data_IF_839581293589
#
_entry.id   IF_839581293589
#
_cell.length_a   1.000
_cell.length_b   1.000
_cell.length_c   1.000
_cell.angle_alpha   90.00
_cell.angle_beta   90.00
_cell.angle_gamma   90.00
#
_symmetry.space_group_name_H-M   'P 1'
#
loop_
_entity.id
_entity.type
_entity.pdbx_description
1 polymer ?
#
# COMPACT_ATOMS: atom_id res chain seq x y z
N UNK A 1 -13.24 2.18 13.75
CA UNK A 1 -13.33 1.67 12.47
C UNK A 1 -14.29 3.24 12.11
N UNK A 2 -15.26 3.81 12.67
CA UNK A 2 -16.17 4.61 12.61
C UNK A 2 -15.27 6.44 12.62
N UNK A 3 -14.24 6.32 13.78
CA UNK A 3 -13.35 7.21 13.68
C UNK A 3 -12.38 7.61 12.71
N UNK A 4 -11.87 6.40 12.33
CA UNK A 4 -10.85 6.51 10.95
C UNK A 4 -11.75 6.54 9.69
N UNK A 5 -13.17 6.31 9.64
CA UNK A 5 -13.78 7.16 8.41
C UNK A 5 -14.00 8.56 8.05
N UNK A 6 -14.61 9.00 9.85
CA UNK A 6 -14.27 10.09 9.66
C UNK A 6 -13.09 11.07 9.54
N UNK A 7 -12.00 10.62 10.19
CA UNK A 7 -11.03 11.19 9.89
C UNK A 7 -10.44 11.20 8.59
N UNK A 8 -10.33 9.95 7.89
CA UNK A 8 -9.80 10.23 6.26
C UNK A 8 -10.34 10.63 5.44
N UNK A 9 -11.92 10.51 5.76
CA UNK A 9 -12.85 10.65 4.03
C UNK A 9 -13.76 12.07 4.65
N UNK A 10 -13.75 12.23 5.67
CA UNK A 10 -14.48 13.81 5.92
C UNK A 10 -13.42 14.79 6.46
N UNK A 11 -13.19 14.41 7.85
CA UNK A 11 -12.39 15.84 8.27
C UNK A 11 -11.23 15.99 8.23
N UNK A 12 -10.20 15.16 7.24
CA UNK A 12 -9.17 15.58 6.25
C UNK A 12 -9.15 16.58 5.48
N UNK A 13 -10.45 16.03 4.40
CA UNK A 13 -11.03 16.41 3.10
C UNK A 13 -11.25 18.37 3.79
N UNK A 14 -12.03 18.00 4.57
CA UNK A 14 -12.49 19.28 5.47
C UNK A 14 -11.71 20.29 5.44
N UNK A 15 -10.80 19.83 6.26
CA UNK A 15 -9.60 20.59 6.36
C UNK A 15 -8.78 21.16 5.21
N UNK A 16 -8.87 20.25 4.29
CA UNK A 16 -8.24 20.57 3.19
C UNK A 16 -8.73 21.75 2.03
N UNK A 17 -10.46 21.36 2.05
CA UNK A 17 -11.73 22.67 1.43
C UNK A 17 -11.59 23.72 2.06
N UNK A 18 -11.56 23.58 3.64
CA UNK A 18 -10.92 25.14 4.41
C UNK A 18 -9.72 25.84 4.63
N UNK A 19 -9.07 25.40 3.65
CA UNK A 19 -7.77 26.00 3.15
C UNK A 19 -7.84 26.23 2.44
N UNK A 20 -8.39 25.45 0.97
CA UNK A 20 -8.50 25.80 -0.51
C UNK A 20 -9.78 25.09 -0.56
N UNK A 21 -10.73 26.72 -0.48
CA UNK A 21 -11.92 26.49 -1.08
C UNK A 21 -12.33 25.53 -2.54
N UNK A 22 -13.35 25.35 -3.22
CA UNK A 22 -13.27 25.16 -4.18
C UNK A 22 -13.23 26.30 -5.40
N UNK A 23 -13.54 27.29 -4.89
CA UNK A 23 -13.47 28.48 -6.13
C UNK A 23 -12.08 29.47 -5.51
N UNK A 24 -11.12 28.51 -4.75
CA UNK A 24 -9.59 29.20 -5.10
C UNK A 24 -8.88 29.74 -5.69
N UNK A 25 -8.45 30.84 -5.99
CA UNK A 25 -7.69 31.46 -7.17
C UNK A 25 -5.98 31.51 -6.34
N UNK A 26 -5.34 30.98 -7.10
CA UNK A 26 -3.78 31.32 -6.60
C UNK A 26 -3.50 33.13 -6.98
N UNK A 27 -2.17 33.03 -6.36
CA UNK A 27 -1.77 34.53 -6.09
C UNK A 27 -1.38 34.81 -7.62
N UNK A 28 -1.50 34.26 -8.80
CA UNK A 28 -1.18 33.85 -10.42
C UNK A 28 -2.40 34.10 -11.08
N UNK A 29 -3.70 34.32 -10.38
CA UNK A 29 -4.79 34.87 -10.88
C UNK A 29 -5.58 33.26 -11.92
N UNK A 30 -4.68 31.99 -11.27
CA UNK A 30 -5.34 30.87 -11.88
C UNK A 30 -6.02 30.31 -10.64
N UNK A 31 -6.72 29.19 -11.11
CA UNK A 31 -8.24 28.34 -10.44
C UNK A 31 -6.98 27.19 -9.71
N UNK A 32 -6.83 27.08 -8.42
CA UNK A 32 -6.28 26.12 -7.83
C UNK A 32 -6.29 24.27 -8.12
N UNK A 33 -7.98 24.63 -8.35
CA UNK A 33 -7.93 23.46 -8.63
C UNK A 33 -8.53 23.17 -10.25
N UNK A 34 -7.53 22.25 -11.05
CA UNK A 34 -7.64 22.08 -12.70
C UNK A 34 -7.39 20.69 -12.33
N UNK A 35 -7.57 20.13 -13.93
CA UNK A 35 -7.98 18.34 -13.83
C UNK A 35 -6.63 17.78 -13.76
N UNK A 36 -5.83 18.25 -12.85
CA UNK A 36 -4.30 17.10 -12.81
C UNK A 36 -4.74 17.37 -11.00
N UNK A 37 -5.63 18.21 -10.65
CA UNK A 37 -5.33 18.54 -8.85
C UNK A 37 -6.84 18.55 -8.90
N UNK A 38 -7.70 17.63 -8.95
CA UNK A 38 -9.27 17.65 -8.62
C UNK A 38 -9.77 18.32 -7.03
N UNK A 39 -10.72 18.75 -7.34
CA UNK A 39 -11.63 19.05 -5.79
C UNK A 39 -12.17 18.18 -5.36
N UNK A 40 -11.48 18.01 -4.09
CA UNK A 40 -12.16 16.53 -3.60
C UNK A 40 -13.63 17.55 -2.80
N UNK A 41 -14.85 16.07 -2.38
CA UNK A 41 -15.66 16.47 -2.10
C UNK A 41 -15.37 15.59 -0.36
N UNK A 42 -16.00 16.18 0.57
CA UNK A 42 -16.59 15.55 1.90
C UNK A 42 -17.33 14.25 1.80
N UNK A 43 -17.19 12.93 2.21
CA UNK A 43 -18.28 12.09 2.22
C UNK A 43 -18.74 11.92 4.02
N UNK A 44 -20.37 11.56 3.79
CA UNK A 44 -20.90 12.14 5.23
C UNK A 44 -21.27 10.12 5.31
N UNK A 45 -20.87 9.98 6.44
CA UNK A 45 -21.33 7.89 6.32
C UNK A 45 -22.34 7.83 6.58
N UNK A 46 -22.83 6.81 5.77
CA UNK A 46 -23.71 6.29 5.59
C UNK A 46 -24.27 4.49 5.78
N UNK A 47 -24.64 3.82 6.74
CA UNK A 47 -24.73 2.70 6.93
C UNK A 47 -25.29 2.16 5.76
N UNK A 48 -26.20 2.47 5.32
CA UNK A 48 -27.06 1.45 4.12
C UNK A 48 -25.98 1.39 2.87
N UNK A 49 -25.07 2.24 2.58
CA UNK A 49 -24.16 2.45 1.65
C UNK A 49 -23.03 1.23 1.98
N UNK A 50 -22.90 0.18 0.75
CA UNK A 50 -21.70 -0.98 1.15
C UNK A 50 -20.62 -0.94 1.04
N UNK A 51 -20.14 -0.07 0.29
CA UNK A 51 -18.42 0.88 0.48
C UNK A 51 -18.19 1.43 1.72
N UNK A 52 -18.80 1.90 2.40
CA UNK A 52 -18.78 2.53 3.51
C UNK A 52 -18.81 1.41 4.92
N UNK A 53 -19.98 0.34 4.62
CA UNK A 53 -19.74 0.00 5.56
C UNK A 53 -18.88 -1.54 5.61
N UNK A 54 -18.72 -1.38 4.53
CA UNK A 54 -17.42 -2.40 4.02
C UNK A 54 -16.05 -2.15 4.86
N UNK A 55 -16.31 -0.57 4.68
CA UNK A 55 -14.76 -0.21 5.14
C UNK A 55 -14.78 -0.06 7.05
N UNK A 56 -16.22 -0.15 7.34
CA UNK A 56 -16.05 -0.21 8.84
C UNK A 56 -15.98 -1.72 9.16
N UNK A 57 -16.76 -2.57 8.49
CA UNK A 57 -16.60 -4.50 8.60
C UNK A 57 -15.56 -4.76 8.47
N UNK A 58 -14.12 -4.13 7.44
CA UNK A 58 -12.90 -4.66 7.28
C UNK A 58 -12.17 -3.92 8.14
N UNK A 59 -12.22 -2.64 8.87
CA UNK A 59 -11.21 -2.01 9.74
C UNK A 59 -11.29 -2.49 11.24
N UNK A 60 -12.52 -2.55 11.36
CA UNK A 60 -12.50 -3.03 12.69
C UNK A 60 -12.03 -4.31 13.26
N UNK A 61 -12.16 -5.39 12.20
CA UNK A 61 -11.83 -6.55 12.53
C UNK A 61 -10.42 -6.78 11.89
N UNK A 62 -9.50 -6.22 11.42
CA UNK A 62 -8.40 -5.84 11.37
C UNK A 62 -7.51 -5.14 12.82
N UNK A 63 -8.27 -4.26 13.45
CA UNK A 63 -8.23 -3.56 14.92
C UNK A 63 -8.53 -4.85 15.81
N UNK A 64 -9.25 -5.51 15.71
CA UNK A 64 -9.70 -6.55 16.56
C UNK A 64 -8.82 -7.73 16.71
N UNK A 65 -7.88 -7.89 15.04
CA UNK A 65 -6.95 -9.05 15.68
C UNK A 65 -5.82 -8.64 15.67
N UNK A 66 -5.74 -7.11 15.75
CA UNK A 66 -4.76 -6.51 16.41
C UNK A 66 -4.28 -7.34 17.73
N UNK A 67 -5.59 -6.65 18.33
CA UNK A 67 -5.70 -6.44 20.32
C UNK A 67 -6.17 -8.17 20.58
N UNK A 68 -6.06 -9.19 20.30
CA UNK A 68 -6.95 -10.72 19.70
C UNK A 68 -8.33 -10.28 20.81
N UNK A 69 -9.42 -9.49 19.89
CA UNK A 69 -10.77 -9.26 20.20
C UNK A 69 -11.43 -9.63 19.19
N UNK A 70 -12.02 -11.03 20.07
CA UNK A 70 -13.33 -11.60 18.69
C UNK A 70 -14.00 -10.45 17.83
N UNK A 71 -13.64 -11.31 17.03
CA UNK A 71 -14.28 -10.57 15.72
C UNK A 71 -16.03 -10.69 15.55
N UNK A 72 -16.37 -9.26 14.78
CA UNK A 72 -17.70 -9.24 14.69
C UNK A 72 -17.34 -9.02 12.85
N UNK A 73 -18.27 -10.01 12.48
CA UNK A 73 -18.98 -10.26 11.05
C UNK A 73 -19.91 -9.52 10.19
N UNK A 74 -20.94 -9.76 11.31
CA UNK A 74 -22.12 -9.92 11.28
C UNK A 74 -22.43 -8.12 10.95
N UNK A 75 -23.03 -7.87 9.42
CA UNK A 75 -23.27 -6.38 9.41
C UNK A 75 -24.42 -5.82 9.80
N UNK A 76 -25.42 -6.71 10.57
CA UNK A 76 -26.17 -6.20 11.73
C UNK A 76 -26.18 -5.94 12.97
N UNK A 77 -25.65 -6.95 13.08
CA UNK A 77 -24.61 -5.74 14.98
C UNK A 77 -23.77 -5.05 14.98
N UNK A 78 -22.92 -4.91 13.57
CA UNK A 78 -22.33 -3.80 13.86
C UNK A 78 -22.91 -2.30 13.36
N UNK A 79 -23.91 -2.20 12.72
CA UNK A 79 -24.77 -1.44 12.35
C UNK A 79 -25.55 -1.28 13.54
N UNK A 80 -26.36 -2.06 14.45
CA UNK A 80 -26.81 -1.84 15.60
C UNK A 80 -25.91 -0.95 16.71
N UNK A 81 -24.37 -1.29 16.80
CA UNK A 81 -23.37 -1.05 17.37
C UNK A 81 -23.22 0.80 16.79
N UNK A 82 -23.19 1.01 15.58
CA UNK A 82 -22.91 1.95 14.82
C UNK A 82 -24.16 3.22 15.23
N UNK A 83 -25.47 2.92 15.48
CA UNK A 83 -26.33 3.67 16.00
C UNK A 83 -26.49 3.77 17.29
N UNK A 84 -26.25 3.27 18.62
CA UNK A 84 -25.94 3.28 19.79
C UNK A 84 -24.48 4.74 20.24
N UNK A 85 -23.47 4.83 19.40
CA UNK A 85 -22.35 5.31 19.40
C UNK A 85 -22.78 6.37 18.47
N UNK A 86 -23.36 7.59 18.53
CA UNK A 86 -23.12 8.84 17.64
C UNK A 86 -21.86 9.50 17.99
N UNK A 87 -21.78 9.85 16.63
CA UNK A 87 -20.06 10.54 16.72
C UNK A 87 -20.35 12.39 16.64
N UNK A 88 -19.37 12.49 17.62
CA UNK A 88 -19.07 13.43 17.67
C UNK A 88 -19.03 14.57 16.73
N UNK A 89 -19.69 15.35 15.88
CA UNK A 89 -19.50 16.43 15.05
C UNK A 89 -18.21 17.05 14.69
N UNK A 90 -17.82 17.28 13.92
CA UNK A 90 -16.25 17.65 13.58
C UNK A 90 -16.21 19.07 13.26
N UNK A 91 -15.66 19.92 13.96
CA UNK A 91 -15.61 21.40 14.19
C UNK A 91 -14.05 22.03 13.34
N UNK A 92 -14.18 22.25 12.06
CA UNK A 92 -13.08 22.37 11.62
C UNK A 92 -12.58 24.09 12.29
N UNK A 93 -11.11 23.87 12.93
CA UNK A 93 -10.26 25.33 13.53
C UNK A 93 -9.58 25.91 12.01
N UNK A 94 -10.72 27.00 11.75
CA UNK A 94 -9.99 28.10 10.35
C UNK A 94 -8.41 28.23 11.22
N UNK A 95 -7.63 27.60 10.06
CA UNK A 95 -5.95 28.09 10.61
C UNK A 95 -5.66 29.17 8.92
N UNK A 96 -6.07 30.58 9.15
CA UNK A 96 -5.49 31.19 7.70
C UNK A 96 -3.91 30.85 7.57
N UNK A 97 -3.54 30.56 6.41
CA UNK A 97 -2.00 30.70 5.92
C UNK A 97 -2.25 30.92 4.69
N UNK A 98 -1.52 33.00 5.09
CA UNK A 98 -1.26 32.76 3.68
C UNK A 98 -0.18 31.71 2.84
N UNK A 99 -0.34 31.24 1.68
CA UNK A 99 0.95 31.15 0.92
C UNK A 99 0.79 29.81 -0.10
N UNK A 100 1.49 30.26 -1.29
CA UNK A 100 1.79 29.30 -2.98
C UNK A 100 1.48 28.21 -3.27
N UNK A 101 1.22 28.13 -4.48
CA UNK A 101 0.55 26.99 -4.96
C UNK A 101 1.73 25.51 -5.35
N UNK A 102 3.13 25.89 -4.30
CA UNK A 102 4.17 25.15 -4.26
C UNK A 102 4.23 24.48 -3.04
N UNK A 103 3.21 24.91 -2.04
CA UNK A 103 3.13 24.56 -0.71
C UNK A 103 2.07 22.73 -0.44
N UNK A 104 1.88 22.33 -1.62
CA UNK A 104 0.87 20.84 -1.24
C UNK A 104 2.04 20.08 -1.07
N UNK A 105 3.38 20.04 -0.84
CA UNK A 105 3.87 19.11 -0.61
C UNK A 105 4.27 19.25 1.26
N UNK A 106 4.37 20.30 1.66
CA UNK A 106 4.74 20.30 3.05
C UNK A 106 3.28 20.21 3.75
N UNK A 107 2.26 20.80 3.01
CA UNK A 107 1.04 21.01 4.18
C UNK A 107 0.05 19.59 4.12
N UNK A 108 0.31 18.79 3.64
CA UNK A 108 -0.70 17.30 3.67
C UNK A 108 -0.28 16.48 4.65
N UNK A 109 1.03 17.11 5.09
CA UNK A 109 1.73 16.14 6.41
C UNK A 109 2.25 17.42 7.32
N UNK A 110 1.17 17.84 8.47
CA UNK A 110 2.12 18.60 9.50
C UNK A 110 3.37 19.41 9.36
N UNK A 111 2.85 20.78 8.77
CA UNK A 111 4.17 21.76 9.25
C UNK A 111 5.20 21.22 10.21
N UNK A 112 6.06 20.92 10.61
CA UNK A 112 7.06 20.18 11.74
C UNK A 112 8.27 21.16 11.84
N UNK A 113 8.54 22.03 11.63
CA UNK A 113 10.08 22.60 11.70
C UNK A 113 10.07 23.58 12.78
N UNK A 114 8.98 24.20 13.52
CA UNK A 114 9.01 24.80 14.40
C UNK A 114 8.89 25.25 16.06
N UNK A 115 7.82 24.11 16.22
CA UNK A 115 6.90 23.89 17.70
C UNK A 115 7.51 22.64 18.03
N UNK A 116 8.57 21.90 17.80
CA UNK A 116 8.51 20.31 17.51
C UNK A 116 8.87 19.99 18.95
N UNK A 117 9.84 19.84 19.54
CA UNK A 117 10.33 19.55 20.92
C UNK A 117 9.55 20.02 22.03
N UNK A 118 8.37 21.11 22.38
CA UNK A 118 7.62 20.94 23.50
C UNK A 118 6.42 20.47 23.18
N UNK A 119 6.29 19.86 22.14
CA UNK A 119 5.06 18.99 21.84
C UNK A 119 5.37 17.62 22.27
N UNK A 120 7.17 17.15 21.96
CA UNK A 120 7.11 15.95 22.14
C UNK A 120 7.24 15.91 23.57
N UNK A 121 7.79 16.50 23.78
CA UNK A 121 7.87 16.05 25.86
C UNK A 121 6.05 16.47 26.55
N UNK A 122 5.59 16.85 25.30
CA UNK A 122 3.97 17.28 26.30
C UNK A 122 3.57 15.44 25.86
N UNK A 123 3.68 14.73 24.04
CA UNK A 123 3.39 13.87 23.90
C UNK A 123 3.68 12.77 24.99
N UNK A 124 4.96 12.40 24.99
CA UNK A 124 6.22 11.63 26.09
C UNK A 124 5.39 11.74 27.60
N UNK A 125 5.06 12.67 27.91
CA UNK A 125 4.46 12.85 29.14
C UNK A 125 2.95 12.22 29.79
N UNK A 126 2.41 11.99 28.41
CA UNK A 126 1.11 11.20 28.11
C UNK A 126 0.99 9.97 27.99
N UNK A 127 2.41 9.25 27.57
CA UNK A 127 2.83 7.54 27.38
C UNK A 127 2.38 7.23 28.59
N UNK A 128 1.69 6.31 28.65
CA UNK A 128 1.24 4.52 30.04
C UNK A 128 2.69 4.29 30.59
N UNK A 129 3.18 3.92 31.88
CA UNK A 129 3.85 3.64 32.02
C UNK A 129 4.19 1.88 31.33
N UNK A 130 4.73 1.28 31.27
CA UNK A 130 5.39 -0.02 30.46
C UNK A 130 4.46 -0.95 32.17
N UNK A 131 4.53 -0.66 33.00
CA UNK A 131 4.07 -1.86 34.35
C UNK A 131 2.17 -1.71 33.72
N UNK A 132 1.34 -0.76 33.30
CA UNK A 132 0.22 -0.43 32.84
C UNK A 132 0.07 -1.17 31.48
N UNK A 133 1.11 -1.36 30.72
CA UNK A 133 0.55 -2.49 29.62
C UNK A 133 0.86 -3.73 29.62
N UNK A 134 1.26 -4.43 30.63
CA UNK A 134 1.66 -5.73 30.93
C UNK A 134 0.58 -6.71 30.20
N UNK A 135 -0.30 -6.90 30.44
CA UNK A 135 -1.33 -7.53 30.12
C UNK A 135 -1.93 -7.42 28.35
N UNK A 136 -1.66 -5.83 27.76
CA UNK A 136 -1.58 -5.77 26.57
C UNK A 136 -1.20 -6.97 25.30
N UNK A 137 -2.23 -7.13 24.77
CA UNK A 137 -1.57 -8.28 23.61
C UNK A 137 -1.67 -6.90 22.49
N UNK A 138 -0.13 -7.54 21.72
CA UNK A 138 -0.71 -6.70 20.41
C UNK A 138 0.44 -7.67 19.43
N UNK A 139 -0.41 -8.15 18.11
CA UNK A 139 -0.18 -8.91 16.92
C UNK A 139 0.42 -8.17 15.76
N UNK A 140 1.48 -8.10 14.99
CA UNK A 140 1.57 -7.87 14.61
C UNK A 140 1.12 -8.43 13.33
N UNK A 141 -0.18 -7.97 12.10
CA UNK A 141 -0.34 -8.17 11.12
C UNK A 141 0.43 -8.42 10.03
N UNK A 142 0.84 -9.53 8.99
CA UNK A 142 1.62 -9.20 7.71
C UNK A 142 0.79 -8.99 6.78
N UNK A 143 1.49 -8.54 5.84
CA UNK A 143 0.21 -8.26 4.66
C UNK A 143 0.00 -9.16 3.93
N UNK A 144 -0.68 -10.31 3.49
CA UNK A 144 -1.06 -11.22 2.86
C UNK A 144 -2.28 -11.12 2.06
N UNK A 145 -2.22 -10.77 1.29
CA UNK A 145 -3.39 -10.13 0.21
C UNK A 145 -3.78 -11.49 -0.53
N UNK A 146 -3.38 -12.87 -0.91
CA UNK A 146 -3.39 -13.73 -0.97
C UNK A 146 -4.47 -14.71 -0.69
N UNK A 147 -4.87 -14.33 0.82
CA UNK A 147 -6.00 -14.83 1.85
C UNK A 147 -7.75 -13.95 1.49
N UNK A 148 -8.17 -14.35 0.93
CA UNK A 148 -9.46 -13.62 0.67
C UNK A 148 -10.62 -13.00 1.69
N UNK A 149 -9.95 -14.47 3.08
CA UNK A 149 -10.52 -14.37 4.62
C UNK A 149 -9.92 -13.15 5.26
N UNK A 150 -9.20 -12.83 5.65
CA UNK A 150 -8.16 -11.63 6.45
C UNK A 150 -8.99 -10.28 6.82
N UNK A 151 -9.64 -10.25 5.70
CA UNK A 151 -10.19 -8.42 5.85
C UNK A 151 -8.72 -7.66 5.30
N UNK A 152 -8.01 -8.13 4.90
CA UNK A 152 -6.92 -6.94 4.42
C UNK A 152 -7.27 -6.55 3.22
N UNK A 153 -7.97 -6.99 1.88
CA UNK A 153 -7.95 -7.03 1.01
C UNK A 153 -9.64 -6.02 1.16
N UNK A 154 -10.46 -6.70 1.73
CA UNK A 154 -11.59 -6.01 1.78
C UNK A 154 -11.23 -4.81 2.28
N UNK A 155 -10.25 -4.11 3.32
CA UNK A 155 -10.21 -2.87 3.83
C UNK A 155 -9.38 -2.20 2.63
N UNK A 156 -8.18 -2.80 1.84
CA UNK A 156 -7.75 -2.16 1.12
C UNK A 156 -8.69 -1.63 -0.12
N UNK A 157 -9.26 -2.39 -0.46
CA UNK A 157 -10.64 -1.92 -1.67
C UNK A 157 -11.38 -0.86 -1.21
N UNK A 158 -11.56 -0.83 0.34
CA UNK A 158 -13.19 -0.41 0.73
C UNK A 158 -12.10 1.26 0.74
N UNK A 159 -11.13 1.36 1.50
CA UNK A 159 -10.06 2.29 1.78
C UNK A 159 -10.49 3.44 0.14
N UNK A 160 -9.46 2.71 -0.87
CA UNK A 160 -9.40 2.84 -2.43
C UNK A 160 -10.22 3.28 -2.59
N UNK A 161 -11.73 2.72 -2.44
CA UNK A 161 -13.05 2.86 -3.57
C UNK A 161 -13.58 4.34 -3.18
N UNK A 162 -13.23 4.78 -1.35
CA UNK A 162 -13.71 5.83 -0.61
C UNK A 162 -13.20 7.20 -0.76
N UNK A 163 -11.29 6.65 -1.14
CA UNK A 163 -10.43 8.09 -1.22
C UNK A 163 -10.92 8.17 -2.94
N UNK A 164 -11.45 7.16 -3.35
CA UNK A 164 -11.54 7.78 -5.15
C UNK A 164 -13.13 8.51 -5.31
N UNK A 165 -13.36 7.94 -4.70
CA UNK A 165 -15.34 8.89 -4.39
C UNK A 165 -14.72 10.17 -3.88
N UNK A 166 -13.83 10.30 -2.62
CA UNK A 166 -13.86 11.72 -2.30
C UNK A 166 -13.67 12.54 -3.50
N UNK A 167 -12.47 12.07 -4.68
CA UNK A 167 -12.01 13.13 -5.41
C UNK A 167 -12.64 12.92 -6.66
N UNK A 168 -14.08 12.40 -7.03
CA UNK A 168 -14.81 12.05 -7.80
C UNK A 168 -14.13 10.74 -9.12
N UNK A 169 -13.17 10.30 -8.87
CA UNK A 169 -12.41 9.13 -9.56
C UNK A 169 -13.22 7.88 -9.48
N UNK A 170 -13.28 7.18 -10.87
CA UNK A 170 -14.22 6.25 -10.35
C UNK A 170 -14.03 4.75 -9.94
N UNK A 171 -14.52 4.43 -8.87
CA UNK A 171 -14.32 2.77 -8.25
C UNK A 171 -14.21 1.90 -8.83
N UNK A 172 -13.08 1.30 -8.42
CA UNK A 172 -12.80 -0.22 -8.94
C UNK A 172 -13.02 -1.16 -8.06
N UNK A 173 -13.27 -2.59 -8.82
CA UNK A 173 -13.46 -4.19 -8.20
C UNK A 173 -12.28 -4.68 -7.60
N UNK A 174 -12.94 -5.21 -6.94
CA UNK A 174 -11.89 -5.94 -5.64
C UNK A 174 -11.09 -6.55 -6.02
N UNK A 175 -10.87 -7.62 -7.80
CA UNK A 175 -9.89 -7.72 -8.35
C UNK A 175 -8.58 -7.02 -9.11
N UNK A 176 -9.41 -5.78 -9.99
CA UNK A 176 -8.26 -4.93 -10.06
C UNK A 176 -7.68 -4.23 -8.77
N UNK A 177 -8.26 -4.16 -7.65
CA UNK A 177 -7.25 -3.56 -6.53
C UNK A 177 -6.26 -4.61 -6.11
N UNK A 178 -6.73 -6.06 -5.75
CA UNK A 178 -6.11 -6.92 -5.67
C UNK A 178 -4.80 -7.15 -6.54
N UNK A 179 -5.04 -6.83 -7.97
CA UNK A 179 -3.56 -7.19 -9.07
C UNK A 179 -3.39 -5.97 -9.11
N UNK A 180 -3.52 -4.57 -8.80
CA UNK A 180 -2.64 -3.41 -8.40
C UNK A 180 -1.83 -3.56 -6.76
N UNK A 181 -2.30 -3.62 -5.82
CA UNK A 181 -1.98 -3.94 -4.23
C UNK A 181 -0.97 -4.97 -4.25
N UNK A 182 -1.57 -6.42 -4.74
CA UNK A 182 -0.72 -7.39 -4.48
C UNK A 182 0.41 -7.20 -5.93
N UNK A 183 0.49 -6.24 -6.63
CA UNK A 183 1.72 -6.23 -7.62
C UNK A 183 1.82 -7.65 -8.45
N UNK A 184 0.78 -8.02 -8.83
CA UNK A 184 0.63 -9.16 -9.49
C UNK A 184 1.10 -9.29 -10.91
N UNK A 185 1.91 -9.73 -11.50
CA UNK A 185 2.34 -10.21 -12.42
C UNK A 185 1.42 -11.09 -13.08
N UNK A 186 1.13 -10.54 -14.82
CA UNK A 186 0.29 -11.26 -14.82
C UNK A 186 0.77 -12.50 -15.53
N UNK A 187 0.33 -13.88 -15.43
CA UNK A 187 1.19 -15.26 -16.18
C UNK A 187 0.17 -16.15 -16.57
N UNK A 188 0.52 -16.65 -18.04
CA UNK A 188 -0.50 -17.90 -18.61
C UNK A 188 0.63 -18.59 -18.97
N UNK A 189 0.13 -19.84 -19.07
CA UNK A 189 0.68 -21.12 -19.30
C UNK A 189 1.24 -20.99 -20.77
N UNK A 190 0.72 -20.48 -21.76
CA UNK A 190 0.94 -20.77 -23.04
C UNK A 190 2.81 -19.85 -23.38
N UNK A 191 2.71 -18.88 -22.70
CA UNK A 191 4.46 -18.23 -22.85
C UNK A 191 5.16 -18.46 -22.08
N UNK A 192 4.97 -19.50 -21.25
CA UNK A 192 5.55 -19.81 -19.95
C UNK A 192 6.41 -21.76 -21.24
N UNK A 193 4.86 -21.87 -21.77
CA UNK A 193 5.33 -23.15 -22.49
C UNK A 193 6.27 -22.86 -24.34
N UNK A 194 6.19 -21.76 -24.14
CA UNK A 194 6.73 -21.02 -25.77
C UNK A 194 8.16 -20.86 -25.46
N UNK A 195 8.62 -20.21 -24.01
CA UNK A 195 10.06 -19.39 -23.78
C UNK A 195 10.70 -20.89 -23.47
N UNK A 196 9.96 -21.62 -22.31
CA UNK A 196 10.83 -23.41 -22.21
C UNK A 196 11.25 -23.87 -23.36
N UNK A 197 10.10 -24.06 -24.26
CA UNK A 197 10.28 -24.73 -25.53
C UNK A 197 11.66 -23.84 -26.35
N UNK A 198 11.65 -22.92 -26.28
CA UNK A 198 12.71 -22.17 -26.91
C UNK A 198 14.19 -22.59 -26.33
N UNK A 199 14.32 -22.15 -25.30
CA UNK A 199 15.07 -22.96 -24.06
C UNK A 199 15.60 -23.63 -24.41
N UNK A 200 14.80 -24.94 -24.62
CA UNK A 200 15.07 -26.19 -24.90
C UNK A 200 15.66 -26.22 -26.34
N UNK A 201 15.53 -25.56 -27.20
CA UNK A 201 15.96 -25.51 -28.32
C UNK A 201 17.76 -25.08 -28.38
N UNK A 202 17.40 -23.94 -27.69
CA UNK A 202 19.34 -23.33 -27.24
C UNK A 202 20.24 -24.37 -26.31
N UNK A 203 19.22 -25.20 -25.72
CA UNK A 203 20.19 -26.31 -25.25
C UNK A 203 21.05 -27.44 -26.22
N UNK A 204 20.56 -27.63 -27.73
CA UNK A 204 20.86 -28.04 -28.40
C UNK A 204 22.77 -27.69 -29.14
N UNK A 205 22.42 -26.23 -28.57
CA UNK A 205 23.58 -25.68 -29.73
C UNK A 205 25.30 -25.37 -28.22
N UNK A 206 24.81 -26.38 -27.10
CA UNK A 206 25.55 -25.94 -25.91
C UNK A 206 26.86 -26.85 -26.30
N UNK A 207 27.23 -27.30 -27.33
CA UNK A 207 28.46 -27.76 -27.55
C UNK A 207 29.34 -26.91 -28.20
N UNK A 208 28.63 -26.27 -29.53
CA UNK A 208 28.83 -25.08 -30.31
C UNK A 208 29.58 -24.25 -29.26
N UNK A 209 28.96 -23.75 -27.95
CA UNK A 209 29.35 -22.67 -26.98
C UNK A 209 29.83 -23.12 -26.32
N UNK A 210 30.39 -24.19 -26.12
CA UNK A 210 32.22 -24.88 -25.50
C UNK A 210 33.18 -24.62 -26.27
N UNK A 211 32.90 -25.14 -27.60
CA UNK A 211 33.77 -25.39 -28.42
C UNK A 211 34.46 -23.70 -28.67
N UNK A 212 33.63 -23.00 -29.03
CA UNK A 212 33.45 -21.35 -28.82
C UNK A 212 34.49 -20.37 -27.73
N UNK A 213 33.89 -21.04 -26.33
CA UNK A 213 34.26 -20.59 -25.38
C UNK A 213 36.09 -21.20 -25.09
N UNK A 214 36.14 -22.83 -25.36
CA UNK A 214 37.35 -23.21 -24.74
C UNK A 214 38.40 -23.21 -25.90
N UNK A 215 37.84 -23.21 -26.98
CA UNK A 215 38.91 -23.13 -28.61
C UNK A 215 39.04 -24.66 -28.56
N UNK A 216 38.50 -25.52 -28.13
CA UNK A 216 38.40 -27.23 -28.25
C UNK A 216 37.33 -27.89 -28.69
N UNK A 217 37.29 -28.63 -29.53
CA UNK A 217 36.50 -29.41 -29.99
C UNK A 217 35.93 -30.61 -28.81
N UNK A 218 34.51 -30.48 -28.86
CA UNK A 218 34.15 -31.98 -27.24
C UNK A 218 34.44 -33.21 -28.45
N UNK A 219 35.04 -34.15 -27.58
CA UNK A 219 36.00 -35.65 -28.39
C UNK A 219 34.75 -36.60 -28.02
N UNK A 220 34.42 -37.17 -29.27
CA UNK A 220 33.34 -38.27 -30.08
C UNK A 220 32.90 -39.13 -28.36
N UNK A 221 34.23 -39.47 -27.69
CA UNK A 221 33.60 -40.23 -26.39
C UNK A 221 33.05 -39.48 -25.32
N UNK A 222 32.95 -38.15 -25.24
CA UNK A 222 32.16 -37.70 -24.35
C UNK A 222 30.74 -37.59 -24.62
N UNK A 223 30.13 -38.16 -23.60
CA UNK A 223 28.40 -38.56 -23.08
C UNK A 223 27.90 -37.48 -22.45
N UNK A 224 28.42 -36.84 -22.27
CA UNK A 224 27.64 -35.27 -21.20
C UNK A 224 29.18 -34.44 -20.64
N UNK A 225 27.81 -33.25 -20.95
CA UNK A 225 28.74 -32.11 -20.89
C UNK A 225 28.34 -31.49 -19.33
N UNK A 226 29.18 -30.83 -17.99
CA UNK A 226 28.71 -30.27 -16.58
C UNK A 226 29.00 -29.23 -17.27
N UNK A 227 27.94 -28.12 -17.06
CA UNK A 227 27.89 -26.90 -16.76
C UNK A 227 27.80 -26.16 -15.44
N UNK A 228 28.82 -26.03 -15.22
CA UNK A 228 28.97 -25.02 -13.73
C UNK A 228 28.92 -23.50 -13.64
N UNK A 229 28.47 -22.48 -13.24
CA UNK A 229 28.00 -21.50 -12.61
C UNK A 229 28.49 -21.10 -11.74
N UNK A 230 30.34 -20.96 -11.55
CA UNK A 230 30.74 -20.35 -10.48
C UNK A 230 30.86 -18.68 -10.22
N UNK A 231 30.85 -18.31 -9.02
CA UNK A 231 30.87 -17.04 -9.05
C UNK A 231 31.85 -16.38 -7.98
N UNK A 232 33.13 -15.89 -8.23
CA UNK A 232 34.34 -15.41 -7.62
C UNK A 232 34.51 -13.90 -6.73
N UNK A 233 34.38 -13.99 -5.85
CA UNK A 233 34.54 -12.14 -5.38
C UNK A 233 35.24 -11.35 -5.81
N UNK A 234 35.70 -10.19 -5.49
CA UNK A 234 36.38 -9.40 -6.39
C UNK A 234 38.01 -9.83 -5.55
N UNK A 235 38.45 -10.44 -4.64
CA UNK A 235 39.67 -11.21 -4.25
C UNK A 235 39.93 -12.53 -4.88
N UNK A 236 39.23 -12.57 -5.87
CA UNK A 236 39.24 -14.30 -6.44
C UNK A 236 39.06 -15.72 -5.53
N UNK A 237 38.11 -15.64 -4.38
CA UNK A 237 37.59 -16.64 -3.72
C UNK A 237 36.44 -16.98 -4.24
N UNK A 238 36.35 -18.56 -4.68
CA UNK A 238 34.78 -18.96 -5.16
C UNK A 238 33.72 -18.54 -4.14
N UNK A 239 32.74 -18.96 -4.35
CA UNK A 239 31.49 -18.64 -3.30
C UNK A 239 30.94 -20.12 -3.65
N UNK A 240 30.56 -20.74 -2.46
CA UNK A 240 30.09 -21.52 -2.24
C UNK A 240 28.37 -21.86 -2.41
N UNK A 241 28.27 -20.84 -2.09
CA UNK A 241 26.39 -20.29 -2.05
C UNK A 241 26.63 -19.49 -2.98
N UNK A 242 25.42 -19.80 -4.21
CA UNK A 242 25.18 -18.57 -5.24
C UNK A 242 23.67 -18.67 -4.85
N UNK A 243 22.83 -17.80 -4.45
CA UNK A 243 21.83 -17.04 -4.66
C UNK A 243 21.75 -16.45 -5.52
N UNK A 244 20.87 -16.49 -6.66
CA UNK A 244 20.45 -16.06 -7.84
C UNK A 244 20.75 -14.59 -7.80
N UNK A 245 21.30 -14.02 -9.09
CA UNK A 245 21.49 -12.56 -9.52
C UNK A 245 20.55 -11.97 -9.83
N UNK A 246 20.39 -10.77 -8.44
CA UNK A 246 20.05 -9.35 -9.72
C UNK A 246 20.57 -8.76 -10.62
N UNK A 247 20.22 -8.33 -11.58
CA UNK A 247 21.25 -7.65 -12.65
C UNK A 247 20.33 -6.40 -12.78
N UNK A 248 20.91 -4.97 -12.14
CA UNK A 248 20.70 -4.01 -12.45
C UNK A 248 21.45 -3.15 -13.79
N UNK A 249 20.98 -3.07 -15.13
CA UNK A 249 21.15 -2.15 -16.17
C UNK A 249 21.68 -0.99 -15.73
N UNK A 250 22.22 0.20 -15.76
CA UNK A 250 22.96 1.24 -15.88
C UNK A 250 22.73 1.72 -17.40
#
# INVERSE_FOLDING_TARGET
ARYLFEKQFHNNIARLLAHFPPDHVTHTGQRFWIEHKMCPHVLQFDSSDKTHLDFIVAASNLIAYVYDIPKIVDRHEIIQQLNQNPMVKFQVKTIVTDDDDDDLKSNAYDGFEGETVSKIDAILSQLPKVDELLNLIVQPHDLKLEDDFNFQLDYIVAATNLRAENYGIETVERIEVKRIAGRIIPAIVTTTTVVAGLMSLEMYKISEVYERLTNKKVADHVRSLILEIGCDDLQGNEIEDVPYVNYIFR
#
